data_IF_070809722577
#
_entry.id   IF_070809722577
#
_cell.length_a   1.000
_cell.length_b   1.000
_cell.length_c   1.000
_cell.angle_alpha   90.00
_cell.angle_beta   90.00
_cell.angle_gamma   90.00
#
_symmetry.space_group_name_H-M   'P 1'
#
loop_
_entity.id
_entity.type
_entity.pdbx_description
1 polymer ?
#
# COMPACT_ATOMS: atom_id res chain seq x y z
N UNK A 1 -13.61 -0.88 -3.42
CA UNK A 1 -14.51 -1.44 -2.98
C UNK A 1 -14.19 -2.84 -2.97
N UNK A 2 -14.77 -3.95 -2.58
CA UNK A 2 -15.15 -5.25 -2.50
C UNK A 2 -15.15 -5.66 -3.35
N UNK A 3 -16.01 -5.28 -4.36
CA UNK A 3 -15.96 -6.01 -5.83
C UNK A 3 -15.07 -6.42 -6.45
N UNK A 4 -14.27 -4.91 -6.62
CA UNK A 4 -13.05 -4.86 -7.10
C UNK A 4 -11.74 -5.75 -6.70
N UNK A 5 -11.58 -5.87 -5.67
CA UNK A 5 -11.23 -7.14 -4.93
C UNK A 5 -11.16 -8.44 -4.77
N UNK A 6 -12.36 -8.87 -5.16
CA UNK A 6 -12.82 -10.11 -5.37
C UNK A 6 -12.52 -10.38 -7.25
N UNK A 7 -12.60 -9.63 -7.89
CA UNK A 7 -12.00 -9.56 -9.24
C UNK A 7 -10.96 -9.23 -9.69
N UNK A 8 -10.33 -9.08 -9.16
CA UNK A 8 -8.55 -8.85 -8.89
C UNK A 8 -8.23 -10.04 -8.62
N UNK A 9 -8.73 -11.20 -7.76
CA UNK A 9 -8.37 -12.03 -7.19
C UNK A 9 -8.81 -13.27 -7.57
N UNK A 10 -9.70 -13.20 -8.29
CA UNK A 10 -10.35 -14.25 -9.50
C UNK A 10 -9.24 -14.08 -10.49
N UNK A 11 -8.93 -13.13 -11.13
CA UNK A 11 -8.23 -12.88 -12.34
C UNK A 11 -6.69 -13.65 -12.07
N UNK A 12 -5.76 -12.91 -10.52
CA UNK A 12 -4.95 -13.21 -10.27
C UNK A 12 -4.75 -15.27 -10.17
N UNK A 13 -5.44 -15.25 -9.56
CA UNK A 13 -5.60 -17.16 -9.38
C UNK A 13 -5.93 -17.78 -10.74
N UNK A 14 -6.74 -17.34 -12.17
CA UNK A 14 -6.87 -17.69 -12.81
C UNK A 14 -5.51 -17.45 -13.90
N UNK A 15 -4.80 -16.55 -14.26
CA UNK A 15 -3.54 -16.08 -14.34
C UNK A 15 -2.20 -17.37 -14.29
N UNK A 16 -2.63 -17.54 -12.36
CA UNK A 16 -1.67 -18.51 -12.10
C UNK A 16 -1.75 -20.14 -12.52
N UNK A 17 -2.94 -20.07 -12.24
CA UNK A 17 -3.38 -21.73 -12.31
C UNK A 17 -3.55 -22.13 -13.90
N UNK A 18 -3.91 -21.10 -14.86
CA UNK A 18 -4.17 -21.41 -15.96
C UNK A 18 -3.25 -21.24 -17.38
N UNK A 19 -2.38 -19.73 -17.29
CA UNK A 19 -1.29 -19.47 -18.12
C UNK A 19 -0.06 -19.45 -17.61
N UNK A 20 0.48 -20.06 -16.48
CA UNK A 20 1.98 -20.13 -15.71
C UNK A 20 2.09 -21.53 -15.68
N UNK A 21 0.36 -22.18 -15.26
CA UNK A 21 0.42 -23.65 -15.05
C UNK A 21 0.92 -23.94 -13.39
N UNK A 22 1.43 -22.95 -12.59
CA UNK A 22 1.31 -23.30 -11.37
C UNK A 22 0.35 -23.57 -10.21
N UNK A 23 0.00 -24.98 -10.71
CA UNK A 23 -1.41 -25.65 -9.91
C UNK A 23 -1.19 -25.49 -8.46
N UNK A 24 0.58 -26.10 -7.85
CA UNK A 24 0.44 -26.03 -6.45
C UNK A 24 0.01 -24.75 -5.88
N UNK A 25 0.64 -23.66 -6.34
CA UNK A 25 0.19 -22.14 -5.98
C UNK A 25 -0.72 -21.74 -5.83
N UNK A 26 -1.67 -22.34 -7.24
CA UNK A 26 -3.30 -21.71 -7.05
C UNK A 26 -3.89 -22.26 -6.10
N UNK A 27 -4.11 -23.38 -5.27
CA UNK A 27 -4.17 -24.06 -4.34
C UNK A 27 -3.94 -23.05 -2.80
N UNK A 28 -2.82 -22.87 -2.81
CA UNK A 28 -2.19 -21.85 -1.78
C UNK A 28 -3.18 -20.68 -1.86
N UNK A 29 -2.94 -19.93 -2.95
CA UNK A 29 -3.68 -18.83 -3.03
C UNK A 29 -5.29 -18.84 -2.52
N UNK A 30 -5.96 -20.12 -3.07
CA UNK A 30 -7.41 -20.43 -2.64
C UNK A 30 -7.53 -20.05 -0.83
N UNK A 31 -6.74 -20.88 0.13
CA UNK A 31 -6.37 -20.83 1.30
C UNK A 31 -5.76 -19.55 1.88
N UNK A 32 -5.23 -18.97 1.03
CA UNK A 32 -4.92 -17.99 1.57
C UNK A 32 -5.99 -16.98 1.82
N UNK A 33 -6.89 -16.90 0.66
CA UNK A 33 -8.21 -16.43 0.30
C UNK A 33 -8.87 -16.53 1.34
N UNK A 34 -9.24 -17.60 1.90
CA UNK A 34 -9.88 -18.10 3.33
C UNK A 34 -9.71 -16.85 4.68
N UNK A 35 -7.96 -18.08 4.55
CA UNK A 35 -8.14 -17.06 5.48
C UNK A 35 -8.20 -15.41 5.76
N UNK A 36 -7.58 -14.60 5.12
CA UNK A 36 -8.10 -13.00 4.84
C UNK A 36 -10.17 -13.18 4.76
N UNK A 37 -10.29 -13.96 4.10
CA UNK A 37 -11.90 -13.57 4.41
C UNK A 37 -12.37 -13.77 5.74
N UNK A 38 -12.14 -14.83 6.66
CA UNK A 38 -11.79 -15.05 7.95
C UNK A 38 -11.56 -13.49 8.42
N UNK A 39 -9.88 -13.57 8.69
CA UNK A 39 -9.86 -11.78 9.18
C UNK A 39 -10.66 -10.82 8.92
N UNK A 40 -11.12 -10.64 7.95
CA UNK A 40 -12.25 -9.68 7.78
C UNK A 40 -13.73 -9.75 8.55
N UNK A 41 -14.14 -10.71 8.21
CA UNK A 41 -14.88 -11.63 9.22
C UNK A 41 -15.21 -11.33 10.47
N UNK A 42 -13.39 -11.15 11.66
CA UNK A 42 -13.62 -11.12 12.92
C UNK A 42 -12.52 -9.90 13.19
N UNK A 43 -11.84 -9.29 12.04
CA UNK A 43 -11.00 -8.32 12.60
C UNK A 43 -11.23 -6.79 11.69
N UNK A 44 -12.18 -7.16 10.64
CA UNK A 44 -12.52 -5.91 9.84
C UNK A 44 -11.76 -6.02 8.72
N UNK A 45 -12.31 -5.24 7.23
CA UNK A 45 -11.74 -5.30 6.32
C UNK A 45 -10.48 -4.77 5.89
N UNK A 46 -10.04 -3.97 6.47
CA UNK A 46 -8.55 -3.15 6.34
C UNK A 46 -7.69 -3.61 7.18
N UNK A 47 -7.52 -4.66 8.37
CA UNK A 47 -7.12 -5.58 9.03
C UNK A 47 -6.63 -7.23 8.00
N UNK A 48 -7.67 -7.36 7.12
CA UNK A 48 -7.82 -8.18 6.31
C UNK A 48 -6.76 -8.32 4.88
N UNK A 49 -7.05 -6.58 4.34
CA UNK A 49 -6.39 -6.11 3.35
C UNK A 49 -4.61 -5.99 3.65
N UNK A 50 -4.64 -5.46 5.06
CA UNK A 50 -3.62 -5.21 5.50
C UNK A 50 -2.67 -6.78 5.10
N UNK A 51 -3.01 -7.77 6.24
CA UNK A 51 -2.53 -9.18 6.09
C UNK A 51 -2.38 -9.47 4.66
N UNK A 52 -3.15 -9.43 4.20
CA UNK A 52 -3.22 -10.35 2.73
C UNK A 52 -1.93 -9.39 1.67
N UNK A 53 -1.94 -8.06 1.68
CA UNK A 53 -0.80 -7.16 1.17
C UNK A 53 0.49 -7.44 1.48
N UNK A 54 0.41 -7.84 2.99
CA UNK A 54 1.96 -8.41 3.64
C UNK A 54 2.18 -9.72 3.56
N UNK A 55 1.69 -10.66 3.29
CA UNK A 55 1.88 -12.04 2.85
C UNK A 55 2.38 -12.61 1.62
N UNK A 56 1.68 -11.32 0.78
CA UNK A 56 1.65 -11.64 -0.59
C UNK A 56 2.99 -10.56 -1.01
N UNK A 57 3.39 -9.53 -0.61
CA UNK A 57 5.00 -9.18 -0.53
C UNK A 57 6.12 -9.74 0.02
N UNK A 58 5.51 -10.87 1.16
CA UNK A 58 6.83 -11.62 1.31
C UNK A 58 6.47 -12.95 0.86
N UNK A 59 5.89 -12.95 -0.10
CA UNK A 59 5.91 -13.94 -1.09
C UNK A 59 6.91 -14.13 -2.14
N UNK A 60 6.86 -12.69 -2.67
CA UNK A 60 7.45 -12.31 -3.76
C UNK A 60 8.64 -12.09 -3.47
N UNK A 61 9.14 -11.30 -2.44
CA UNK A 61 10.45 -11.16 -1.75
C UNK A 61 11.02 -11.86 -1.40
N UNK A 62 10.98 -12.70 -0.58
CA UNK A 62 11.39 -14.34 -0.40
C UNK A 62 11.94 -15.01 -1.06
N UNK A 63 13.02 -14.74 -1.93
CA UNK A 63 13.02 -16.65 -2.61
C UNK A 63 14.05 -17.27 -1.72
N UNK A 64 13.15 -18.53 -1.08
CA UNK A 64 14.07 -19.58 -0.55
C UNK A 64 14.23 -20.52 -1.59
N UNK A 65 15.61 -21.15 -0.97
CA UNK A 65 16.49 -22.25 -1.97
C UNK A 65 16.04 -23.01 -1.23
N UNK A 66 16.12 -24.18 -1.37
CA UNK A 66 15.97 -25.60 -0.69
C UNK A 66 17.05 -26.74 -2.05
N UNK A 67 17.90 -27.39 -1.40
CA UNK A 67 18.91 -28.28 -2.50
C UNK A 67 19.03 -27.40 -3.63
N UNK A 68 19.26 -26.35 -4.14
CA UNK A 68 19.48 -25.43 -5.46
C UNK A 68 18.41 -25.28 -6.11
N UNK A 69 16.80 -25.74 -5.44
CA UNK A 69 15.44 -25.27 -6.06
C UNK A 69 15.22 -24.16 -5.33
N UNK A 70 14.89 -23.54 -6.16
CA UNK A 70 14.01 -21.97 -5.87
C UNK A 70 12.48 -22.53 -5.75
N UNK A 71 12.24 -22.60 -3.81
CA UNK A 71 10.26 -22.89 -3.90
C UNK A 71 9.94 -21.18 -3.38
N UNK A 72 8.99 -21.41 -3.82
CA UNK A 72 7.62 -20.01 -3.23
C UNK A 72 7.56 -20.23 -1.90
N UNK A 73 6.87 -19.34 -1.34
CA UNK A 73 6.72 -19.05 0.38
C UNK A 73 5.34 -19.94 0.29
N UNK A 74 5.25 -20.57 0.81
CA UNK A 74 3.66 -21.29 1.22
C UNK A 74 3.26 -19.92 2.29
N UNK A 75 2.06 -19.69 1.32
CA UNK A 75 1.19 -18.56 1.46
C UNK A 75 -0.10 -19.12 2.44
N UNK A 76 -0.56 -20.53 1.95
CA UNK A 76 -1.86 -21.23 2.53
C UNK A 76 -1.82 -21.20 4.27
N UNK A 77 -0.65 -21.03 5.06
CA UNK A 77 -0.57 -21.22 6.23
C UNK A 77 -1.17 -19.57 6.98
N UNK A 78 -1.47 -20.02 7.51
CA UNK A 78 -2.19 -18.44 8.60
C UNK A 78 -1.20 -17.94 9.20
N UNK A 79 -0.86 -16.97 9.10
CA UNK A 79 0.53 -16.62 9.58
C UNK A 79 0.39 -15.19 10.89
N UNK A 80 0.10 -15.85 11.54
CA UNK A 80 -0.40 -15.11 12.92
C UNK A 80 0.06 -13.91 13.64
N UNK A 81 1.69 -13.88 13.36
CA UNK A 81 2.38 -12.77 13.67
C UNK A 81 1.95 -11.92 12.70
N UNK A 82 2.01 -11.91 11.46
CA UNK A 82 1.41 -10.78 10.50
C UNK A 82 -0.21 -10.66 10.51
N UNK A 83 -0.64 -11.16 10.92
CA UNK A 83 -2.04 -10.80 11.60
C UNK A 83 -2.88 -9.66 12.55
N UNK A 84 -1.82 -10.20 13.47
CA UNK A 84 -1.02 -9.55 14.95
C UNK A 84 -0.67 -8.16 14.82
N UNK A 85 0.22 -8.42 13.63
CA UNK A 85 0.71 -6.78 13.55
C UNK A 85 -0.26 -5.89 12.52
N UNK A 86 -1.20 -6.83 11.55
CA UNK A 86 -2.02 -6.02 10.91
C UNK A 86 -3.06 -5.45 11.68
N UNK A 87 -3.95 -6.44 12.57
CA UNK A 87 -4.76 -5.79 13.58
C UNK A 87 -4.10 -4.92 14.47
N UNK A 88 -3.23 -4.69 15.23
CA UNK A 88 -2.59 -3.97 16.09
C UNK A 88 -2.16 -2.52 15.41
N UNK A 89 -1.50 -2.30 14.02
CA UNK A 89 -1.76 -1.24 13.33
C UNK A 89 -3.19 -0.47 12.91
N UNK A 90 -4.04 -1.60 12.48
CA UNK A 90 -5.62 -1.07 12.09
C UNK A 90 -6.10 -0.24 13.29
N UNK A 91 -5.55 -1.08 14.63
CA UNK A 91 -6.45 -0.15 15.73
C UNK A 91 -5.64 0.44 16.32
N UNK A 92 -4.29 0.99 16.00
CA UNK A 92 -3.88 2.15 16.36
C UNK A 92 -3.82 2.99 15.54
N UNK A 93 -4.42 3.27 14.15
CA UNK A 93 -4.91 4.06 13.35
C UNK A 93 -5.81 4.49 13.39
N UNK A 94 -7.25 3.69 14.36
CA UNK A 94 -8.53 4.03 14.27
C UNK A 94 -8.98 3.89 13.21
N UNK A 95 -8.62 2.24 12.39
CA UNK A 95 -9.33 2.07 11.09
C UNK A 95 -9.64 0.67 10.73
N UNK A 96 -10.62 0.34 12.35
CA UNK A 96 -11.42 -0.92 12.27
C UNK A 96 -12.65 -0.87 11.28
N UNK A 97 -13.02 0.06 11.50
CA UNK A 97 -14.53 0.33 11.28
C UNK A 97 -14.58 1.02 9.59
N UNK A 98 -13.81 0.23 9.07
CA UNK A 98 -13.51 0.78 7.27
C UNK A 98 -13.86 -0.44 6.58
N UNK A 99 -14.77 -0.24 6.05
CA UNK A 99 -15.08 -1.04 4.69
C UNK A 99 -14.79 -1.24 3.12
N UNK A 100 -13.70 -0.23 3.01
CA UNK A 100 -12.69 -0.07 1.83
C UNK A 100 -11.61 0.56 2.20
N UNK A 101 -10.97 0.41 1.02
CA UNK A 101 -9.55 0.81 1.08
C UNK A 101 -9.52 2.78 1.30
N UNK A 102 -9.15 3.40 2.82
CA UNK A 102 -9.00 4.64 2.31
C UNK A 102 -8.01 5.85 1.83
N UNK A 103 -7.05 4.68 1.39
CA UNK A 103 -5.82 5.42 0.87
C UNK A 103 -5.89 5.32 -0.60
N UNK A 104 -7.04 4.61 -1.09
CA UNK A 104 -7.19 4.92 -2.54
C UNK A 104 -7.38 6.03 -3.33
N UNK A 105 -7.12 7.10 -4.05
CA UNK A 105 -7.75 8.23 -5.03
C UNK A 105 -9.02 8.14 -5.16
N UNK A 106 -9.08 9.67 -4.48
CA UNK A 106 -10.96 9.74 -4.16
C UNK A 106 -11.33 9.23 -3.10
N UNK A 107 -10.19 8.34 -2.22
CA UNK A 107 -11.16 8.14 -1.00
C UNK A 107 -10.82 9.19 0.21
N UNK A 108 -11.02 8.57 1.83
CA UNK A 108 -11.53 9.30 2.54
C UNK A 108 -9.82 9.93 3.21
N UNK A 109 -8.60 9.22 2.49
CA UNK A 109 -7.40 9.36 2.99
C UNK A 109 -6.32 9.08 1.76
N UNK A 110 -5.88 9.72 0.65
CA UNK A 110 -5.78 9.21 -0.21
C UNK A 110 -4.12 9.95 -0.02
N UNK A 111 -4.33 11.47 0.24
CA UNK A 111 -3.17 12.08 0.45
C UNK A 111 -1.75 11.54 1.85
N UNK A 112 -2.40 10.69 2.53
CA UNK A 112 -1.97 10.17 3.46
C UNK A 112 -1.03 8.74 3.74
N UNK A 113 -0.16 8.51 4.40
CA UNK A 113 0.90 7.58 4.41
C UNK A 113 -0.11 6.12 5.05
N UNK A 114 -0.42 4.86 4.49
CA UNK A 114 -1.15 3.64 4.83
C UNK A 114 -0.21 3.05 6.53
N UNK A 115 1.12 3.72 6.13
CA UNK A 115 1.90 2.94 7.83
C UNK A 115 1.85 3.46 8.97
N UNK A 116 2.06 5.20 8.80
CA UNK A 116 2.18 5.92 9.68
C UNK A 116 0.63 6.48 10.19
N UNK A 117 -0.36 6.76 9.55
CA UNK A 117 -1.77 6.86 9.46
C UNK A 117 -1.93 9.17 9.64
N UNK A 118 -0.58 9.15 8.45
CA UNK A 118 -0.29 10.61 8.77
C UNK A 118 -0.26 11.21 7.44
N UNK A 119 -0.73 12.68 6.87
CA UNK A 119 -0.45 13.20 5.94
C UNK A 119 1.35 13.00 5.18
N UNK A 120 1.20 12.79 4.07
CA UNK A 120 2.67 12.43 2.96
C UNK A 120 3.28 13.68 3.05
N UNK A 121 4.41 13.78 3.54
CA UNK A 121 5.25 15.27 3.81
C UNK A 121 5.06 15.25 1.83
N UNK A 122 4.83 16.97 1.26
CA UNK A 122 5.31 16.65 0.69
C UNK A 122 7.05 16.95 -0.31
N UNK A 123 7.66 15.79 -1.01
CA UNK A 123 8.58 16.00 -1.30
C UNK A 123 9.63 17.67 -1.90
N UNK A 124 10.06 18.95 -1.45
CA UNK A 124 10.15 19.55 -1.74
C UNK A 124 10.33 19.72 -2.90
N UNK A 125 9.90 20.88 -3.74
CA UNK A 125 10.06 20.97 -5.20
C UNK A 125 11.58 21.21 -5.32
N UNK A 126 12.42 21.39 -4.63
CA UNK A 126 13.62 21.98 -4.71
C UNK A 126 14.84 21.24 -5.79
N UNK A 127 14.51 20.21 -6.23
CA UNK A 127 14.96 19.56 -7.15
C UNK A 127 14.60 19.49 -8.64
N UNK A 128 13.85 19.92 -9.05
CA UNK A 128 13.33 19.97 -10.52
C UNK A 128 13.99 21.23 -10.71
N UNK A 129 15.05 21.51 -11.34
CA UNK A 129 15.44 22.42 -12.37
C UNK A 129 16.16 21.83 -13.43
N UNK A 130 15.16 21.60 -14.37
CA UNK A 130 15.47 21.43 -15.77
C UNK A 130 14.84 22.58 -16.50
N UNK A 131 15.31 23.59 -17.21
CA UNK A 131 14.82 24.39 -18.30
C UNK A 131 13.63 25.25 -18.05
N UNK A 132 13.16 26.86 -18.08
CA UNK A 132 13.12 27.05 -19.05
C UNK A 132 13.11 29.08 -18.91
N UNK A 133 13.78 29.67 -19.99
CA UNK A 133 13.78 30.70 -20.12
C UNK A 133 12.71 31.54 -20.58
N UNK A 134 12.91 32.33 -20.14
CA UNK A 134 12.07 33.61 -21.10
C UNK A 134 10.59 33.87 -20.81
N UNK A 135 9.94 35.13 -19.94
CA UNK A 135 9.79 36.47 -20.27
C UNK A 135 9.27 37.76 -19.37
N UNK A 136 9.46 38.74 -19.83
CA UNK A 136 9.48 40.28 -19.04
C UNK A 136 8.30 40.62 -18.39
N UNK A 137 8.41 40.87 -17.58
CA UNK A 137 8.41 42.31 -17.46
C UNK A 137 6.86 43.18 -17.07
N UNK A 138 6.71 43.37 -15.85
CA UNK A 138 6.05 45.16 -15.66
C UNK A 138 6.45 45.34 -13.71
N UNK A 139 6.70 46.62 -13.52
CA UNK A 139 6.54 47.62 -13.04
C UNK A 139 5.64 47.76 -11.20
N UNK A 140 6.83 47.97 -10.73
CA UNK A 140 6.08 49.21 -9.67
C UNK A 140 6.81 49.18 -8.18
N UNK A 141 7.47 50.33 -7.63
CA UNK A 141 7.23 50.46 -6.16
C UNK A 141 8.27 50.86 -5.32
N UNK A 142 8.97 51.95 -5.37
CA UNK A 142 10.07 52.46 -4.39
C UNK A 142 9.70 52.08 -3.32
N UNK A 143 10.73 51.77 -1.82
CA UNK A 143 10.70 52.59 -0.90
C UNK A 143 12.10 52.83 -0.69
N UNK A 144 11.99 53.72 0.62
CA UNK A 144 12.82 54.84 0.78
C UNK A 144 14.02 54.55 2.02
N UNK A 145 15.17 55.05 2.01
CA UNK A 145 15.87 55.12 2.84
C UNK A 145 16.04 55.78 3.99
N UNK A 146 16.13 55.51 4.79
CA UNK A 146 16.34 56.23 6.51
C UNK A 146 17.25 55.68 7.32
N UNK A 147 18.16 56.57 7.60
CA UNK A 147 18.93 57.01 8.17
C UNK A 147 18.73 57.14 9.65
N UNK A 148 19.49 56.85 11.09
CA UNK A 148 19.14 57.83 12.27
C UNK A 148 19.30 57.06 13.69
N UNK A 149 20.49 57.16 13.74
CA UNK A 149 21.03 57.07 15.28
C UNK A 149 21.27 56.07 16.34
N UNK A 150 22.68 56.08 16.56
CA UNK A 150 23.27 56.30 17.51
C UNK A 150 24.88 56.40 17.54
#
# INVERSE_FOLDING_TARGET
>A
SFAKWTSNYRNFLVTIRDVYDHKDFAVWIVKHKENVDNIIAVDGFLTGFRYDIQVRQNAFAFRKKRDGVELMTDISVLRTTIRDEAWSLTRKLDELDYTDNPYVRGGSKPEWDPRTGKPKIPKNPRWNSDGIFDREGQQGGRFRKQEGGQ
#
